data_IF_964639282347
#
_entry.id   IF_964639282347
#
_cell.length_a   1.000
_cell.length_b   1.000
_cell.length_c   1.000
_cell.angle_alpha   90.00
_cell.angle_beta   90.00
_cell.angle_gamma   90.00
#
_symmetry.space_group_name_H-M   'P 1'
#
loop_
_entity.id
_entity.type
_entity.pdbx_description
1 polymer ?
#
# COMPACT_ATOMS: atom_id res chain seq x y z
N UNK A 1 33.19 -25.94 -23.17
CA UNK A 1 33.40 -25.17 -21.61
C UNK A 1 34.98 -25.30 -21.20
N UNK A 2 35.68 -25.76 -22.09
CA UNK A 2 37.35 -25.36 -21.70
C UNK A 2 37.83 -24.41 -21.98
N UNK A 3 37.41 -23.97 -23.11
CA UNK A 3 37.71 -22.26 -23.61
C UNK A 3 37.38 -21.36 -22.98
N UNK A 4 36.73 -21.35 -22.25
CA UNK A 4 35.75 -20.11 -21.03
C UNK A 4 36.87 -20.11 -20.27
N UNK A 5 38.00 -21.56 -19.88
CA UNK A 5 38.78 -21.80 -18.57
C UNK A 5 39.93 -21.37 -19.38
N UNK A 6 40.08 -20.71 -20.51
CA UNK A 6 41.58 -20.28 -20.91
C UNK A 6 41.77 -18.44 -21.19
N UNK A 7 40.55 -18.20 -20.70
CA UNK A 7 39.92 -16.39 -21.12
C UNK A 7 40.59 -15.71 -20.18
N UNK A 8 41.66 -16.49 -19.47
CA UNK A 8 42.34 -15.61 -18.39
C UNK A 8 42.51 -13.75 -18.53
N UNK A 9 42.97 -13.91 -19.73
CA UNK A 9 43.87 -12.83 -20.30
C UNK A 9 42.85 -11.28 -21.31
N UNK A 10 41.28 -11.71 -21.24
CA UNK A 10 40.52 -10.54 -22.14
C UNK A 10 39.44 -10.28 -20.87
N UNK A 11 39.02 -9.13 -21.18
CA UNK A 11 38.15 -8.20 -20.60
C UNK A 11 37.04 -9.40 -20.60
N UNK A 12 36.69 -9.80 -19.21
CA UNK A 12 36.17 -10.54 -19.43
C UNK A 12 34.41 -9.99 -19.61
N UNK A 13 33.68 -9.40 -18.87
CA UNK A 13 32.22 -8.45 -19.26
C UNK A 13 32.52 -7.67 -20.72
N UNK A 14 33.63 -7.45 -21.08
CA UNK A 14 33.44 -6.95 -22.69
C UNK A 14 32.82 -8.56 -23.87
N UNK A 15 33.78 -9.71 -23.11
CA UNK A 15 33.70 -10.81 -24.01
C UNK A 15 32.32 -11.73 -23.47
N UNK A 16 32.04 -11.26 -22.29
CA UNK A 16 30.17 -11.77 -22.09
C UNK A 16 29.02 -11.24 -22.95
N UNK A 17 29.53 -9.87 -22.80
CA UNK A 17 28.35 -9.20 -23.64
C UNK A 17 28.50 -9.28 -25.26
N UNK A 18 30.22 -9.73 -25.93
CA UNK A 18 29.96 -10.24 -27.32
C UNK A 18 28.91 -11.50 -27.30
N UNK A 19 28.91 -12.74 -26.31
CA UNK A 19 28.91 -13.95 -26.55
C UNK A 19 27.29 -14.15 -26.03
N UNK A 20 26.33 -12.76 -25.77
CA UNK A 20 25.20 -12.61 -25.45
C UNK A 20 24.48 -11.79 -26.84
N UNK A 21 25.16 -11.06 -27.55
CA UNK A 21 24.71 -10.71 -28.60
C UNK A 21 24.69 -11.65 -29.70
N UNK A 22 26.15 -12.56 -29.59
CA UNK A 22 25.87 -14.23 -30.05
C UNK A 22 24.79 -14.91 -29.93
N UNK A 23 23.82 -14.61 -28.67
CA UNK A 23 22.69 -16.04 -28.84
C UNK A 23 23.44 -16.97 -27.98
N UNK A 24 24.78 -16.33 -27.11
CA UNK A 24 25.57 -17.74 -26.21
C UNK A 24 25.31 -17.28 -25.24
N UNK A 25 24.24 -17.61 -24.54
CA UNK A 25 23.54 -17.76 -23.24
C UNK A 25 24.19 -18.56 -21.73
N UNK A 26 24.67 -19.63 -22.45
CA UNK A 26 24.86 -20.56 -21.24
C UNK A 26 26.90 -20.57 -21.01
N UNK A 27 27.26 -19.83 -22.72
CA UNK A 27 28.80 -19.65 -21.98
C UNK A 27 28.81 -17.88 -21.95
N UNK A 28 28.17 -17.16 -22.06
CA UNK A 28 27.93 -15.99 -21.65
C UNK A 28 27.83 -15.83 -20.04
N UNK A 29 26.79 -16.62 -19.39
CA UNK A 29 26.48 -17.16 -17.83
C UNK A 29 27.89 -17.40 -16.90
N UNK A 30 29.24 -18.62 -17.95
CA UNK A 30 29.84 -19.06 -17.69
C UNK A 30 31.11 -17.94 -17.26
N UNK A 31 31.50 -17.33 -18.58
CA UNK A 31 32.16 -16.10 -18.47
C UNK A 31 31.94 -15.20 -17.31
N UNK A 32 30.60 -14.99 -17.11
CA UNK A 32 30.32 -13.76 -15.93
C UNK A 32 30.89 -14.36 -14.68
N UNK A 33 30.38 -15.22 -14.63
CA UNK A 33 30.47 -16.89 -13.44
C UNK A 33 32.23 -16.33 -13.22
N UNK A 34 33.20 -16.83 -14.22
CA UNK A 34 34.28 -16.69 -13.88
C UNK A 34 34.82 -15.67 -13.66
N UNK A 35 34.69 -14.37 -14.22
CA UNK A 35 35.16 -13.16 -13.96
C UNK A 35 34.22 -12.23 -12.29
N UNK A 36 33.73 -13.04 -11.76
CA UNK A 36 32.65 -12.29 -10.59
C UNK A 36 31.60 -11.01 -10.84
N UNK A 37 31.58 -11.50 -12.27
CA UNK A 37 30.26 -10.18 -12.69
C UNK A 37 29.27 -10.87 -12.57
N UNK A 38 28.68 -10.47 -11.39
CA UNK A 38 27.33 -11.42 -10.60
C UNK A 38 25.86 -10.99 -11.05
N UNK A 39 25.86 -9.73 -10.99
CA UNK A 39 25.18 -8.91 -11.30
C UNK A 39 24.66 -8.93 -13.11
N UNK A 40 26.19 -9.07 -13.63
CA UNK A 40 25.35 -9.52 -15.14
C UNK A 40 25.45 -10.87 -15.66
N UNK A 41 25.80 -11.69 -14.52
CA UNK A 41 25.76 -13.25 -14.52
C UNK A 41 23.90 -13.22 -14.78
N UNK A 42 23.41 -12.71 -13.27
CA UNK A 42 21.93 -12.69 -13.28
C UNK A 42 20.93 -12.14 -13.86
N UNK A 43 21.56 -11.06 -15.18
CA UNK A 43 20.71 -10.45 -15.88
C UNK A 43 20.53 -11.17 -17.22
N UNK A 44 22.06 -11.72 -17.79
CA UNK A 44 21.58 -12.91 -18.36
C UNK A 44 20.98 -14.24 -18.41
N UNK A 45 20.61 -14.88 -17.05
CA UNK A 45 19.83 -15.68 -16.40
C UNK A 45 18.40 -15.38 -16.67
N UNK A 46 18.00 -13.86 -16.18
CA UNK A 46 16.91 -13.49 -16.15
C UNK A 46 15.98 -12.54 -17.63
N UNK A 47 17.17 -12.15 -18.30
CA UNK A 47 16.56 -11.70 -19.81
C UNK A 47 16.43 -12.53 -20.96
N UNK A 48 17.73 -13.37 -20.68
CA UNK A 48 17.79 -14.06 -21.95
C UNK A 48 17.57 -15.55 -21.69
N UNK A 49 17.42 -16.35 -20.61
CA UNK A 49 17.53 -17.62 -20.14
C UNK A 49 15.90 -17.37 -20.05
N UNK A 50 15.40 -16.22 -19.32
CA UNK A 50 14.57 -16.90 -18.56
C UNK A 50 14.09 -16.99 -17.26
N UNK A 51 15.35 -18.23 -16.78
CA UNK A 51 15.39 -19.08 -15.26
C UNK A 51 15.47 -18.15 -14.36
N UNK A 52 14.23 -17.70 -13.94
CA UNK A 52 13.93 -17.19 -12.53
C UNK A 52 14.94 -18.03 -11.04
N UNK A 53 14.21 -19.64 -11.33
CA UNK A 53 14.83 -20.35 -10.46
C UNK A 53 16.98 -20.82 -10.10
N UNK A 54 16.99 -20.58 -11.45
CA UNK A 54 18.64 -20.49 -11.52
C UNK A 54 18.74 -19.56 -10.99
N UNK A 55 18.35 -18.19 -11.40
CA UNK A 55 18.65 -16.59 -10.41
C UNK A 55 18.58 -16.75 -9.00
N UNK A 56 17.73 -17.62 -8.55
CA UNK A 56 17.61 -17.44 -7.14
C UNK A 56 18.73 -18.36 -6.45
N UNK A 57 19.00 -19.10 -7.31
CA UNK A 57 19.89 -20.24 -6.69
C UNK A 57 21.42 -19.50 -6.77
N UNK A 58 21.70 -19.01 -7.98
CA UNK A 58 22.73 -18.31 -8.09
C UNK A 58 23.32 -16.99 -7.33
N UNK A 59 21.64 -15.84 -6.78
CA UNK A 59 21.69 -15.01 -5.73
C UNK A 59 21.74 -15.83 -4.58
N UNK A 60 21.38 -17.15 -4.36
CA UNK A 60 21.29 -17.75 -2.80
C UNK A 60 23.06 -17.74 -2.54
N UNK A 61 23.91 -18.50 -3.88
CA UNK A 61 25.39 -18.42 -3.65
C UNK A 61 26.68 -17.31 -3.12
N UNK A 62 25.82 -16.33 -4.35
CA UNK A 62 26.48 -15.15 -4.28
C UNK A 62 26.17 -14.37 -2.98
N UNK A 63 24.99 -14.44 -2.06
CA UNK A 63 24.52 -13.61 -1.23
C UNK A 63 24.32 -11.97 -1.36
N UNK A 64 24.94 -11.38 -2.62
CA UNK A 64 25.23 -10.16 -3.13
C UNK A 64 23.97 -9.45 -3.12
N UNK A 65 23.77 -8.14 -2.29
CA UNK A 65 22.67 -7.48 -2.56
C UNK A 65 22.11 -6.81 -3.96
N UNK A 66 23.15 -6.90 -4.74
CA UNK A 66 22.61 -6.07 -6.44
C UNK A 66 22.09 -7.43 -7.07
N UNK A 67 22.78 -8.60 -6.73
CA UNK A 67 22.15 -9.49 -7.33
C UNK A 67 20.48 -9.66 -7.17
N UNK A 68 20.03 -10.00 -5.73
CA UNK A 68 18.56 -10.19 -5.38
C UNK A 68 17.48 -8.85 -5.44
N UNK A 69 18.37 -7.37 -5.84
CA UNK A 69 18.06 -6.30 -6.49
C UNK A 69 17.37 -6.97 -8.09
N UNK A 70 18.06 -7.65 -8.66
CA UNK A 70 17.76 -7.51 -10.11
C UNK A 70 16.83 -8.87 -10.01
N UNK A 71 16.84 -9.72 -9.47
CA UNK A 71 16.04 -10.98 -9.31
C UNK A 71 14.51 -10.82 -8.99
N UNK A 72 14.38 -9.47 -8.03
CA UNK A 72 13.10 -9.01 -7.40
C UNK A 72 12.46 -8.03 -8.40
N UNK A 73 13.01 -7.48 -9.05
CA UNK A 73 12.77 -6.99 -10.34
C UNK A 73 12.12 -7.76 -11.54
N UNK A 74 12.41 -8.58 -12.15
CA UNK A 74 12.37 -9.85 -13.16
C UNK A 74 11.23 -11.05 -12.09
N UNK A 75 10.83 -10.78 -11.01
CA UNK A 75 9.55 -11.73 -10.27
C UNK A 75 8.80 -10.61 -10.45
N UNK A 76 9.11 -9.42 -9.79
CA UNK A 76 7.78 -8.31 -9.98
C UNK A 76 7.09 -8.35 -11.63
N UNK A 77 8.16 -8.59 -12.39
CA UNK A 77 7.64 -8.32 -13.94
C UNK A 77 6.50 -9.63 -14.21
N UNK A 78 6.95 -10.88 -13.81
CA UNK A 78 6.44 -11.94 -13.81
C UNK A 78 5.12 -11.97 -13.31
N UNK A 79 4.68 -11.18 -12.36
CA UNK A 79 3.78 -11.12 -11.17
C UNK A 79 3.49 -11.55 -9.88
N UNK A 80 4.74 -12.38 -9.89
CA UNK A 80 5.08 -13.25 -8.56
C UNK A 80 5.32 -12.37 -7.32
N UNK A 81 4.34 -11.60 -6.89
CA UNK A 81 3.75 -10.48 -5.91
C UNK A 81 5.16 -10.72 -4.29
N UNK A 82 4.27 -12.07 -4.07
CA UNK A 82 5.03 -12.67 -2.77
C UNK A 82 6.75 -12.69 -2.83
N UNK A 83 7.31 -13.31 -3.66
CA UNK A 83 8.84 -14.05 -4.16
C UNK A 83 9.24 -12.97 -4.15
N UNK A 84 8.54 -11.67 -4.81
CA UNK A 84 9.53 -10.47 -5.38
C UNK A 84 9.51 -9.69 -3.91
N UNK A 85 8.73 -9.63 -2.97
CA UNK A 85 8.99 -8.57 -2.20
C UNK A 85 9.85 -9.69 -0.88
N UNK A 86 9.56 -10.74 -0.91
CA UNK A 86 11.18 -11.42 -0.36
C UNK A 86 12.35 -10.83 -0.55
N UNK A 87 12.69 -11.09 -1.75
CA UNK A 87 13.36 -10.54 -2.65
C UNK A 87 13.74 -9.44 -2.19
N UNK A 88 13.21 -8.66 -2.68
CA UNK A 88 13.17 -7.02 -2.00
C UNK A 88 14.25 -6.73 -0.59
N UNK A 89 13.29 -7.13 0.06
CA UNK A 89 13.48 -7.68 1.95
C UNK A 89 15.05 -8.08 2.05
N UNK A 90 15.19 -8.95 1.25
CA UNK A 90 16.82 -9.71 1.40
C UNK A 90 17.77 -8.34 0.57
N UNK A 91 17.51 -8.00 -0.56
CA UNK A 91 18.19 -7.25 -1.47
C UNK A 91 18.30 -5.18 -0.44
N UNK A 92 17.57 -5.59 0.74
CA UNK A 92 16.98 -3.91 1.56
C UNK A 92 17.33 -3.07 0.23
N UNK A 93 16.26 -2.80 -0.71
CA UNK A 93 16.50 -2.33 -1.62
C UNK A 93 14.90 -1.56 -1.82
N UNK A 94 15.68 -0.26 -1.92
CA UNK A 94 14.38 0.76 -1.81
C UNK A 94 14.04 1.34 -3.02
N UNK A 95 14.47 1.00 -4.01
CA UNK A 95 14.44 1.91 -5.32
C UNK A 95 13.00 1.51 -5.82
N UNK A 96 12.61 0.80 -5.88
CA UNK A 96 11.32 -0.03 -6.69
C UNK A 96 9.73 -0.13 -5.88
N UNK A 97 9.95 0.62 -4.85
CA UNK A 97 9.45 0.74 -3.96
C UNK A 97 7.33 0.92 -4.24
N UNK A 98 7.39 2.11 -5.08
CA UNK A 98 6.15 2.19 -5.96
C UNK A 98 5.43 1.20 -6.83
N UNK A 99 6.70 0.43 -7.57
CA UNK A 99 5.70 -0.59 -8.70
C UNK A 99 5.28 -1.89 -7.45
N UNK A 100 6.05 -2.02 -6.34
CA UNK A 100 5.65 -3.06 -5.59
C UNK A 100 4.30 -3.04 -5.06
N UNK A 101 4.03 -1.70 -4.53
CA UNK A 101 2.75 -1.40 -4.03
C UNK A 101 1.39 -1.34 -5.11
N UNK A 102 1.84 -0.82 -6.08
CA UNK A 102 0.94 -1.17 -7.79
C UNK A 102 0.84 -2.85 -7.37
N UNK A 103 1.89 -3.59 -7.41
CA UNK A 103 1.78 -4.98 -8.05
C UNK A 103 1.04 -5.36 -6.59
N UNK A 104 1.20 -4.95 -5.28
CA UNK A 104 0.68 -5.59 -4.10
C UNK A 104 -0.67 -5.31 -4.05
N UNK A 105 -1.07 -3.79 -4.12
CA UNK A 105 -2.43 -3.74 -4.74
C UNK A 105 -3.12 -4.88 -5.49
N UNK A 106 -2.96 -4.65 -6.64
CA UNK A 106 -3.39 -5.55 -8.02
C UNK A 106 -3.65 -7.06 -7.24
N UNK A 107 -2.80 -7.32 -6.28
CA UNK A 107 -2.81 -8.96 -5.99
C UNK A 107 -3.25 -9.05 -4.38
N UNK A 108 -4.30 -7.78 -3.47
CA UNK A 108 -4.54 -7.75 -2.66
C UNK A 108 -3.54 -8.09 -1.68
N UNK A 109 -2.26 -8.33 -1.67
CA UNK A 109 -1.52 -9.24 -0.72
C UNK A 109 -0.78 -7.74 0.38
N UNK A 110 -1.66 -7.32 0.98
CA UNK A 110 -1.61 -6.33 2.19
C UNK A 110 -0.20 -6.73 3.22
N UNK A 111 -0.37 -7.84 3.82
CA UNK A 111 0.72 -8.80 4.37
C UNK A 111 2.18 -8.93 4.19
N UNK A 112 1.99 -8.81 3.08
CA UNK A 112 4.02 -8.92 2.54
C UNK A 112 4.20 -7.08 2.76
N UNK A 113 2.96 -6.56 1.91
CA UNK A 113 3.71 -5.64 1.50
C UNK A 113 3.89 -4.64 2.44
N UNK A 114 3.11 -4.59 4.01
CA UNK A 114 3.74 -4.26 5.05
C UNK A 114 5.18 -4.35 5.42
N UNK A 115 5.16 -5.73 5.66
CA UNK A 115 6.69 -5.89 5.71
C UNK A 115 7.76 -5.26 4.77
N UNK A 116 7.46 -4.95 3.69
CA UNK A 116 8.13 -4.69 3.22
C UNK A 116 8.33 -3.26 3.33
N UNK A 117 7.59 -2.41 3.02
CA UNK A 117 7.09 -1.26 4.09
C UNK A 117 8.27 -1.06 5.25
N UNK A 118 7.50 -1.92 5.89
CA UNK A 118 8.30 -1.44 7.27
C UNK A 118 10.11 -1.47 7.10
N UNK A 119 10.30 -2.22 6.36
CA UNK A 119 11.57 -1.71 5.97
C UNK A 119 12.81 -0.76 4.93
N UNK A 120 11.93 -0.12 4.03
CA UNK A 120 11.94 0.48 3.40
C UNK A 120 12.00 1.70 4.25
N UNK A 121 10.68 2.18 5.12
CA UNK A 121 10.27 3.47 5.78
C UNK A 121 11.70 4.22 7.05
N UNK A 122 12.86 3.61 7.13
CA UNK A 122 14.09 4.15 7.52
C UNK A 122 15.10 4.93 6.81
N UNK A 123 14.73 4.14 5.00
CA UNK A 123 15.37 4.43 4.55
C UNK A 123 15.36 5.81 3.33
N UNK A 124 13.81 5.55 3.60
CA UNK A 124 13.42 6.59 2.52
C UNK A 124 11.72 7.38 3.16
N UNK A 125 11.93 8.54 3.69
CA UNK A 125 11.02 9.09 4.03
C UNK A 125 9.86 9.83 2.70
N UNK A 126 9.04 8.99 2.52
CA UNK A 126 8.28 9.53 1.27
C UNK A 126 6.73 8.95 1.64
N UNK A 127 6.50 10.25 1.04
CA UNK A 127 4.88 10.69 1.88
C UNK A 127 3.81 9.05 1.43
N UNK A 128 4.23 8.95 -0.27
CA UNK A 128 3.17 7.74 -0.57
C UNK A 128 3.57 6.31 -0.22
N UNK A 129 5.08 5.90 0.80
CA UNK A 129 4.85 5.16 1.08
C UNK A 129 4.15 4.97 2.66
N UNK A 130 4.65 6.11 3.66
CA UNK A 130 3.72 6.50 4.77
C UNK A 130 2.38 5.78 4.69
N UNK A 131 1.27 6.89 3.45
CA UNK A 131 0.07 6.60 2.73
C UNK A 131 -0.34 5.09 3.01
N UNK A 132 0.83 4.49 1.69
CA UNK A 132 0.33 2.64 2.04
C UNK A 132 0.23 1.94 3.03
N UNK A 133 1.49 2.55 4.02
CA UNK A 133 1.45 1.77 5.14
C UNK A 133 0.32 1.89 6.29
N UNK A 134 -0.27 2.81 6.14
CA UNK A 134 -1.50 3.06 6.67
C UNK A 134 -2.59 2.18 6.48
N UNK A 135 -2.73 2.29 5.14
CA UNK A 135 -4.00 1.84 4.43
C UNK A 135 -3.62 0.29 4.27
N UNK A 136 -2.18 -0.68 4.15
CA UNK A 136 -2.03 -2.09 4.48
C UNK A 136 -2.56 -2.55 5.75
N UNK A 137 -1.86 -1.73 6.84
CA UNK A 137 -2.26 -1.66 8.58
C UNK A 137 -4.26 -1.84 8.43
N UNK A 138 -4.61 -1.24 8.07
CA UNK A 138 -5.79 -0.65 7.68
C UNK A 138 -6.84 -2.11 7.14
N UNK A 139 -6.32 -2.44 5.86
CA UNK A 139 -6.71 -4.02 5.49
C UNK A 139 -6.60 -5.12 6.47
N UNK A 140 -5.42 -5.12 7.01
CA UNK A 140 -5.18 -6.17 8.00
C UNK A 140 -5.35 -5.98 9.24
N UNK A 141 -6.56 -5.01 9.54
CA UNK A 141 -7.42 -4.80 10.94
C UNK A 141 -6.13 -4.79 12.18
N UNK A 142 -5.71 -4.19 11.98
CA UNK A 142 -4.05 -3.87 12.85
C UNK A 142 -4.27 -2.70 13.40
N UNK A 143 -5.43 -2.58 14.31
CA UNK A 143 -5.69 -1.13 14.73
C UNK A 143 -4.77 -0.51 15.85
N UNK A 144 -3.70 -1.33 16.66
CA UNK A 144 -2.41 -0.68 16.93
C UNK A 144 -1.34 -0.68 16.67
N UNK A 145 -1.23 -0.92 15.35
CA UNK A 145 -0.14 -0.60 14.70
C UNK A 145 -0.55 0.77 13.90
N UNK A 146 -1.83 1.24 13.92
CA UNK A 146 -2.37 2.60 13.51
C UNK A 146 -2.16 3.84 14.33
N UNK A 147 -2.49 3.09 15.61
CA UNK A 147 -2.36 4.15 16.95
C UNK A 147 -0.97 4.75 17.20
N UNK A 148 0.16 3.61 16.91
CA UNK A 148 1.14 3.71 17.14
C UNK A 148 1.86 4.59 15.78
N UNK A 149 1.99 4.27 14.87
CA UNK A 149 2.30 5.07 13.55
C UNK A 149 2.18 6.28 13.51
N UNK A 150 0.25 6.76 14.13
CA UNK A 150 0.05 8.16 13.81
C UNK A 150 0.71 8.58 15.11
N UNK A 151 1.81 8.10 16.11
CA UNK A 151 2.03 8.95 16.94
C UNK A 151 3.37 9.52 17.02
N UNK A 152 4.27 8.29 15.99
CA UNK A 152 5.25 8.82 15.66
C UNK A 152 5.15 9.76 14.35
N UNK A 153 6.68 10.75 13.97
CA UNK A 153 6.52 11.54 12.70
C UNK A 153 6.40 10.89 11.66
N UNK A 154 5.52 11.11 10.81
CA UNK A 154 5.12 10.82 9.44
C UNK A 154 4.65 11.51 8.75
N UNK A 155 5.06 11.18 7.45
CA UNK A 155 4.83 12.54 6.12
C UNK A 155 3.76 11.98 5.62
N UNK A 156 3.28 11.30 6.09
CA UNK A 156 1.43 10.50 5.26
C UNK A 156 1.01 11.77 4.70
N UNK A 157 0.61 11.44 3.69
CA UNK A 157 -0.49 12.74 2.92
C UNK A 157 -1.91 12.53 3.64
N UNK A 158 -1.87 13.15 4.34
CA UNK A 158 -3.60 13.14 5.41
C UNK A 158 -4.52 12.57 4.12
N UNK A 159 -4.92 13.97 3.18
CA UNK A 159 -5.69 13.76 2.76
C UNK A 159 -6.83 12.15 1.90
N UNK A 160 -5.75 11.80 1.29
CA UNK A 160 -5.90 10.87 0.21
C UNK A 160 -5.96 9.39 1.53
N UNK A 161 -5.17 9.02 2.41
CA UNK A 161 -5.39 8.15 3.04
C UNK A 161 -7.22 8.37 3.83
N UNK A 162 -7.51 9.25 3.76
CA UNK A 162 -8.48 9.43 4.74
C UNK A 162 -9.57 9.27 3.83
N UNK A 163 -9.89 9.31 2.47
CA UNK A 163 -10.87 9.25 1.66
C UNK A 163 -11.13 7.85 1.23
N UNK A 164 -9.55 7.16 1.14
CA UNK A 164 -9.80 5.53 0.94
C UNK A 164 -10.48 4.83 1.84
N UNK A 165 -9.92 5.10 3.15
CA UNK A 165 -9.99 4.66 4.53
C UNK A 165 -11.62 4.34 5.03
N UNK A 166 -12.23 4.98 4.18
CA UNK A 166 -13.49 5.84 5.16
C UNK A 166 -14.71 4.98 5.16
N UNK A 167 -14.11 3.49 4.61
CA UNK A 167 -15.21 1.96 4.99
C UNK A 167 -14.72 1.40 6.23
N UNK A 168 -13.29 1.91 6.66
CA UNK A 168 -12.90 0.97 7.60
C UNK A 168 -12.65 1.17 9.13
N UNK A 169 -12.53 0.25 10.23
CA UNK A 169 -12.61 1.26 11.23
C UNK A 169 -11.20 1.54 11.80
N UNK A 170 -10.16 1.46 10.58
CA UNK A 170 -9.08 2.56 10.84
C UNK A 170 -9.16 3.84 11.10
N UNK A 171 -9.95 4.35 10.17
CA UNK A 171 -10.56 5.77 10.19
C UNK A 171 -10.53 6.01 10.79
N UNK A 172 -11.83 5.10 11.80
CA UNK A 172 -12.18 5.94 13.20
C UNK A 172 -11.28 6.28 14.33
N UNK A 173 -10.06 5.82 14.28
CA UNK A 173 -8.98 5.70 14.77
C UNK A 173 -7.99 7.09 14.43
N UNK A 174 -7.98 7.01 13.57
CA UNK A 174 -7.27 8.45 12.52
C UNK A 174 -8.32 9.94 12.65
N UNK A 175 -9.45 9.35 12.57
CA UNK A 175 -10.04 10.58 12.83
C UNK A 175 -9.94 11.28 13.84
N UNK A 176 -10.46 10.29 14.97
CA UNK A 176 -10.26 10.93 16.20
C UNK A 176 -9.09 11.41 16.54
N UNK A 177 -7.58 10.60 16.15
CA UNK A 177 -6.33 11.80 16.75
C UNK A 177 -6.35 12.95 15.96
N UNK A 178 -6.84 13.18 14.48
CA UNK A 178 -7.03 14.58 14.07
C UNK A 178 -7.82 15.38 14.39
N UNK A 179 -8.89 14.91 15.67
CA UNK A 179 -10.28 15.52 16.24
C UNK A 179 -10.89 15.88 14.74
N UNK A 180 -10.81 15.74 13.70
CA UNK A 180 -11.82 15.82 12.59
C UNK A 180 -13.16 14.90 13.03
N UNK A 181 -13.94 15.63 13.87
CA UNK A 181 -15.32 15.35 14.50
C UNK A 181 -16.47 14.85 13.53
N UNK A 182 -16.17 15.72 12.27
CA UNK A 182 -17.35 16.18 11.53
C UNK A 182 -17.14 14.76 10.36
N UNK A 183 -15.99 14.20 10.02
CA UNK A 183 -15.85 12.84 9.17
C UNK A 183 -15.92 11.74 9.74
N UNK A 184 -15.61 12.05 11.46
CA UNK A 184 -15.76 10.94 12.30
C UNK A 184 -16.77 10.04 12.32
N UNK A 185 -18.32 11.39 12.78
CA UNK A 185 -19.67 11.09 12.55
C UNK A 185 -19.90 10.10 11.72
N UNK A 186 -19.78 10.76 10.05
CA UNK A 186 -19.80 10.29 9.24
C UNK A 186 -19.21 8.68 8.86
N UNK A 187 -18.08 8.03 9.03
CA UNK A 187 -17.69 7.22 9.24
C UNK A 187 -18.66 6.03 10.44
N UNK A 188 -18.65 7.19 11.74
CA UNK A 188 -19.02 5.96 12.48
C UNK A 188 -20.57 5.36 11.94
N UNK A 189 -21.65 5.88 11.44
CA UNK A 189 -22.59 6.07 10.91
C UNK A 189 -22.92 4.81 9.63
N UNK A 190 -21.51 4.90 8.81
CA UNK A 190 -21.20 3.72 8.01
C UNK A 190 -20.48 2.14 8.48
N UNK A 191 -20.33 2.46 9.77
CA UNK A 191 -19.84 1.45 10.46
C UNK A 191 -21.08 1.11 11.14
N UNK A 192 -22.07 1.52 11.50
CA UNK A 192 -23.31 0.55 12.27
C UNK A 192 -22.98 1.03 13.46
N UNK A 193 -22.01 2.29 14.03
CA UNK A 193 -21.71 2.21 15.40
C UNK A 193 -22.19 3.48 16.38
N UNK A 194 -23.65 3.85 16.53
CA UNK A 194 -24.36 4.70 16.52
C UNK A 194 -23.99 5.43 17.61
N UNK A 195 -23.53 4.46 18.64
CA UNK A 195 -23.57 4.94 20.66
C UNK A 195 -22.44 6.23 20.10
N UNK A 196 -21.24 5.98 19.59
CA UNK A 196 -20.52 7.41 19.20
C UNK A 196 -21.08 8.46 18.15
N UNK A 197 -21.98 8.29 17.50
CA UNK A 197 -22.18 9.21 16.54
C UNK A 197 -22.80 10.52 17.02
N UNK A 198 -23.48 10.72 17.70
CA UNK A 198 -24.24 11.75 18.65
C UNK A 198 -23.26 12.66 19.60
N UNK A 199 -22.19 12.13 19.97
CA UNK A 199 -21.42 13.08 20.70
C UNK A 199 -20.04 13.44 19.50
N UNK A 200 -20.19 12.29 18.63
CA UNK A 200 -19.09 13.06 17.50
C UNK A 200 -19.73 14.08 15.96
N UNK A 201 -21.12 13.87 16.23
CA UNK A 201 -21.73 14.91 15.41
C UNK A 201 -21.76 16.25 16.28
N UNK A 202 -22.23 16.37 17.88
CA UNK A 202 -22.34 17.69 18.24
C UNK A 202 -21.23 18.21 18.92
N UNK A 203 -19.84 17.80 18.96
CA UNK A 203 -18.33 18.15 18.87
C UNK A 203 -18.00 18.73 17.48
N UNK A 204 -18.49 18.31 16.38
CA UNK A 204 -18.09 18.55 15.15
C UNK A 204 -18.71 20.53 14.65
N UNK A 205 -20.17 20.07 15.31
CA UNK A 205 -20.53 21.55 15.58
C UNK A 205 -20.86 22.06 13.96
N UNK A 206 -20.88 21.21 12.96
CA UNK A 206 -21.30 21.46 11.64
C UNK A 206 -22.62 20.70 11.29
N UNK A 207 -23.42 21.93 10.50
CA UNK A 207 -24.44 21.70 9.94
C UNK A 207 -24.48 20.94 8.48
N UNK A 208 -22.81 20.51 7.85
CA UNK A 208 -23.24 19.45 7.18
C UNK A 208 -22.92 18.78 6.97
N UNK A 209 -21.61 18.47 8.19
CA UNK A 209 -21.94 16.76 8.96
C UNK A 209 -22.86 16.28 9.66
N UNK A 210 -23.54 17.08 10.20
CA UNK A 210 -24.91 16.77 10.79
C UNK A 210 -26.17 16.02 9.91
N UNK A 211 -26.19 17.19 8.75
CA UNK A 211 -27.13 16.37 8.07
C UNK A 211 -26.65 15.07 7.17
N UNK A 212 -25.10 15.15 6.53
CA UNK A 212 -24.86 13.77 5.76
C UNK A 212 -24.93 12.37 7.40
N UNK A 213 -24.59 12.83 8.35
CA UNK A 213 -25.11 11.69 9.87
C UNK A 213 -26.11 11.75 9.57
N UNK A 214 -27.36 12.29 9.62
CA UNK A 214 -28.86 12.02 9.22
C UNK A 214 -28.97 11.15 8.31
N UNK A 215 -29.09 11.67 7.03
CA UNK A 215 -29.10 10.66 5.55
C UNK A 215 -28.93 9.60 5.75
N UNK A 216 -27.02 9.39 6.55
CA UNK A 216 -26.90 8.06 6.67
C UNK A 216 -27.34 7.02 7.64
N UNK A 217 -27.85 7.48 8.83
CA UNK A 217 -29.03 7.06 10.14
C UNK A 217 -29.91 6.65 9.21
N UNK A 218 -30.61 7.10 8.60
CA UNK A 218 -32.05 7.43 8.11
C UNK A 218 -31.83 6.03 6.71
N UNK A 219 -30.97 5.84 5.99
CA UNK A 219 -30.41 4.73 5.18
C UNK A 219 -29.57 3.43 5.73
N UNK A 220 -29.65 3.66 6.91
CA UNK A 220 -29.52 2.63 8.10
C UNK A 220 -30.69 2.07 8.63
N UNK A 221 -31.85 2.24 8.58
CA UNK A 221 -33.01 2.09 8.92
C UNK A 221 -33.22 2.66 10.74
N UNK A 222 -32.09 3.12 11.53
CA UNK A 222 -32.24 3.93 12.98
C UNK A 222 -32.79 4.59 13.27
N UNK A 223 -34.06 4.71 13.30
CA UNK A 223 -34.96 5.77 13.82
C UNK A 223 -35.00 6.52 14.99
N UNK A 224 -34.01 6.29 16.04
CA UNK A 224 -33.85 6.41 17.37
C UNK A 224 -33.32 7.59 17.15
N UNK A 225 -32.10 7.92 16.83
CA UNK A 225 -31.10 8.95 16.93
C UNK A 225 -31.11 10.11 15.72
N UNK A 226 -31.85 9.80 14.52
CA UNK A 226 -31.68 11.01 13.97
C UNK A 226 -32.83 11.79 14.20
N UNK A 227 -33.94 11.92 15.37
CA UNK A 227 -34.32 12.30 15.60
C UNK A 227 -33.97 13.61 17.32
N UNK A 228 -32.71 13.04 17.67
CA UNK A 228 -31.68 13.57 18.35
C UNK A 228 -30.49 14.74 17.68
N UNK A 229 -30.18 14.12 16.61
CA UNK A 229 -29.45 15.06 15.71
C UNK A 229 -30.42 16.11 14.79
N UNK A 230 -31.50 15.55 14.00
CA UNK A 230 -32.70 16.02 13.54
C UNK A 230 -32.93 17.57 13.96
N UNK A 231 -33.24 17.87 15.85
CA UNK A 231 -33.60 18.87 16.36
C UNK A 231 -32.77 19.43 16.78
N UNK A 232 -30.54 18.62 16.53
CA UNK A 232 -29.44 20.03 16.17
C UNK A 232 -29.20 21.28 14.94
N UNK A 233 -30.08 20.14 14.57
CA UNK A 233 -30.31 21.06 12.66
C UNK A 233 -31.47 22.03 12.76
N UNK A 234 -32.59 21.63 12.94
CA UNK A 234 -33.45 22.28 13.13
C UNK A 234 -33.75 24.14 14.13
N UNK A 235 -32.37 24.12 15.24
CA UNK A 235 -32.33 24.78 15.88
C UNK A 235 -31.03 25.76 15.23
N UNK A 236 -30.43 25.92 14.09
CA UNK A 236 -29.97 26.83 13.11
C UNK A 236 -31.09 26.81 11.87
N UNK A 237 -31.76 28.25 12.18
CA UNK A 237 -32.60 28.27 11.74
C UNK A 237 -33.05 28.71 10.29
N UNK A 238 -31.65 28.63 9.15
CA UNK A 238 -31.72 29.11 7.94
C UNK A 238 -31.83 28.69 6.92
N UNK A 239 -31.70 27.04 6.99
CA UNK A 239 -31.99 25.87 5.57
C UNK A 239 -33.10 24.78 6.23
N UNK A 240 -34.06 25.72 6.59
CA UNK A 240 -35.61 25.03 6.58
C UNK A 240 -36.05 24.16 5.03
N UNK A 241 -35.92 25.02 4.26
CA UNK A 241 -36.83 24.42 2.85
C UNK A 241 -35.95 23.30 2.14
N UNK A 242 -34.22 22.64 2.53
CA UNK A 242 -34.03 21.41 2.18
C UNK A 242 -34.34 20.37 3.07
N UNK A 243 -34.39 20.44 4.13
CA UNK A 243 -34.56 19.32 5.31
C UNK A 243 -36.41 18.75 5.03
N UNK A 244 -36.89 19.88 4.54
CA UNK A 244 -38.47 20.02 4.32
C UNK A 244 -39.07 18.60 2.99
N UNK A 245 -38.06 18.53 2.43
CA UNK A 245 -38.38 17.60 1.05
C UNK A 245 -37.80 16.23 1.20
N UNK A 246 -36.73 16.21 2.03
CA UNK A 246 -36.06 14.67 2.75
C UNK A 246 -37.34 14.36 3.40
N UNK A 247 -37.76 14.85 4.22
CA UNK A 247 -38.58 14.04 4.92
C UNK A 247 -39.83 14.03 3.99
N UNK A 248 -40.78 14.68 2.97
CA UNK A 248 -41.66 14.24 2.48
C UNK A 248 -41.19 13.12 1.45
N UNK A 249 -39.95 12.59 0.96
CA UNK A 249 -39.32 11.27 0.56
C UNK A 249 -39.43 10.21 2.09
N UNK A 250 -39.22 9.91 2.78
CA UNK A 250 -39.13 9.19 3.91
C UNK A 250 -40.63 9.10 4.29
N UNK A 251 -41.37 10.03 4.41
CA UNK A 251 -43.14 9.94 4.27
C UNK A 251 -43.75 9.01 3.04
N UNK A 252 -43.17 9.07 1.91
CA UNK A 252 -43.76 8.42 0.78
C UNK A 252 -43.42 6.71 0.70
N UNK A 253 -42.68 6.00 1.74
CA UNK A 253 -41.93 4.86 1.34
C UNK A 253 -42.32 4.39 3.05
N UNK A 254 -43.31 4.63 3.50
CA UNK A 254 -44.25 3.88 4.57
C UNK A 254 -45.19 3.95 4.14
#
# INVERSE_FOLDING_TARGET
>A
MEYINQLDNFDGPAVGGVTVEAALYEEAFAIFRKFNSNVQAVNVLLDNLRSIVRALEFAFRVEEYAGWSQVAKAQLLERLVCDAIESFIRAEDATQVLDVIRAAEDSNMYHDLERNLSMVRPKSNEPKVDSELIYAYAKIDRLGDIEEFILMPHVANRPNVRDQLYEYEAAKVIYAFISNWAKLAVTLVKLKQFQGVVDAAQKANSLKASKEVWIGCVDAEEFRLPHICGLNILVQVDDLEEVSTTRTEGALMS
#
